data_IF_762605078766
#
_entry.id   IF_762605078766
#
_cell.length_a   1.000
_cell.length_b   1.000
_cell.length_c   1.000
_cell.angle_alpha   90.00
_cell.angle_beta   90.00
_cell.angle_gamma   90.00
#
_symmetry.space_group_name_H-M   'P 1'
#
loop_
_entity.id
_entity.type
_entity.pdbx_description
1 polymer ?
#
# COMPACT_ATOMS: atom_id res chain seq x y z
N UNK A 1 -42.94 -15.68 23.53
CA UNK A 1 -42.74 -14.41 23.53
C UNK A 1 -41.55 -14.92 23.88
N UNK A 2 -40.70 -15.62 24.43
CA UNK A 2 -38.96 -15.75 24.74
C UNK A 2 -38.17 -15.80 23.87
N UNK A 3 -38.77 -16.49 22.65
CA UNK A 3 -37.95 -17.02 21.60
C UNK A 3 -37.95 -15.53 20.35
N UNK A 4 -39.12 -14.84 20.19
CA UNK A 4 -38.36 -13.84 20.09
C UNK A 4 -37.34 -12.16 20.34
N UNK A 5 -37.51 -12.55 21.72
CA UNK A 5 -36.75 -11.65 22.02
C UNK A 5 -35.43 -12.00 22.15
N UNK A 6 -35.10 -13.70 21.84
CA UNK A 6 -33.77 -14.53 22.23
C UNK A 6 -33.14 -14.18 20.57
N UNK A 7 -34.19 -14.15 19.81
CA UNK A 7 -33.78 -14.40 18.66
C UNK A 7 -33.09 -12.55 18.10
N UNK A 8 -33.99 -11.69 18.23
CA UNK A 8 -33.61 -10.29 18.13
C UNK A 8 -31.99 -9.60 18.96
N UNK A 9 -32.04 -10.53 20.39
CA UNK A 9 -30.18 -10.36 20.82
C UNK A 9 -29.38 -10.92 20.32
N UNK A 10 -29.79 -12.41 19.61
CA UNK A 10 -28.77 -12.82 18.20
C UNK A 10 -28.55 -11.99 17.38
N UNK A 11 -29.77 -11.45 16.48
CA UNK A 11 -29.34 -10.75 15.49
C UNK A 11 -28.33 -9.79 15.70
N UNK A 12 -28.73 -8.80 16.86
CA UNK A 12 -28.01 -7.99 16.69
C UNK A 12 -26.39 -8.05 17.28
N UNK A 13 -26.46 -9.01 18.38
CA UNK A 13 -24.98 -9.56 18.46
C UNK A 13 -24.17 -9.99 17.10
N UNK A 14 -24.43 -11.07 16.39
CA UNK A 14 -24.11 -11.02 15.54
C UNK A 14 -23.53 -10.02 14.27
N UNK A 15 -24.07 -9.23 14.20
CA UNK A 15 -23.58 -8.04 13.20
C UNK A 15 -22.57 -6.79 13.52
N UNK A 16 -22.19 -7.01 14.86
CA UNK A 16 -21.58 -6.09 15.43
C UNK A 16 -19.79 -6.89 15.54
N UNK A 17 -19.50 -8.14 16.15
CA UNK A 17 -18.51 -9.08 15.56
C UNK A 17 -18.09 -8.92 14.46
N UNK A 18 -19.55 -9.10 13.53
CA UNK A 18 -19.24 -8.89 11.84
C UNK A 18 -18.81 -7.81 11.49
N UNK A 19 -18.99 -6.81 11.83
CA UNK A 19 -18.14 -5.64 11.58
C UNK A 19 -16.49 -5.39 11.99
N UNK A 20 -16.53 -5.84 13.11
CA UNK A 20 -14.81 -6.06 13.79
C UNK A 20 -13.82 -7.27 13.01
N UNK A 21 -14.72 -8.31 12.55
CA UNK A 21 -13.96 -9.01 11.22
C UNK A 21 -13.93 -8.78 10.03
N UNK A 22 -15.09 -7.72 9.75
CA UNK A 22 -14.35 -7.31 8.01
C UNK A 22 -13.32 -6.13 8.05
N UNK A 23 -13.27 -5.47 9.02
CA UNK A 23 -12.28 -4.48 9.31
C UNK A 23 -11.05 -4.88 9.59
N UNK A 24 -10.82 -6.42 9.91
CA UNK A 24 -9.43 -6.72 10.64
C UNK A 24 -9.20 -7.72 9.12
N UNK A 25 -10.05 -8.13 8.30
CA UNK A 25 -9.74 -8.73 7.09
C UNK A 25 -9.10 -7.93 5.78
N UNK A 26 -10.10 -6.68 5.79
CA UNK A 26 -9.76 -5.88 5.24
C UNK A 26 -7.92 -5.31 5.05
N UNK A 27 -7.52 -4.95 6.84
CA UNK A 27 -6.21 -4.60 6.81
C UNK A 27 -5.70 -5.57 6.53
N UNK A 28 -6.05 -6.94 7.06
CA UNK A 28 -5.02 -8.03 6.44
C UNK A 28 -4.37 -8.09 4.55
N UNK A 29 -5.88 -7.84 4.20
CA UNK A 29 -5.93 -8.18 2.68
C UNK A 29 -4.90 -6.62 2.11
N UNK A 30 -5.29 -5.89 2.55
CA UNK A 30 -4.10 -4.46 2.36
C UNK A 30 -2.81 -4.61 2.43
N UNK A 31 -2.62 -5.10 4.24
CA UNK A 31 -1.40 -5.84 3.77
C UNK A 31 -0.11 -6.35 3.22
N UNK A 32 -1.31 -7.39 2.54
CA UNK A 32 -1.14 -8.48 1.76
C UNK A 32 -1.06 -8.10 0.43
N UNK A 33 -1.51 -6.87 -0.10
CA UNK A 33 -1.21 -6.37 -1.06
C UNK A 33 -0.41 -5.33 -1.09
N UNK A 34 0.37 -4.47 0.04
CA UNK A 34 1.27 -3.74 0.18
C UNK A 34 2.65 -4.44 0.28
N UNK A 35 2.77 -5.78 0.46
CA UNK A 35 4.02 -6.88 0.35
C UNK A 35 3.83 -7.28 -1.25
N UNK A 36 2.66 -7.35 -1.47
CA UNK A 36 3.13 -8.17 -2.99
C UNK A 36 3.52 -6.45 -3.68
N UNK A 37 3.28 -5.34 -3.80
CA UNK A 37 3.29 -4.60 -4.71
C UNK A 37 5.33 -3.88 -3.87
N UNK A 38 5.47 -4.23 -2.87
CA UNK A 38 7.03 -3.94 -2.45
C UNK A 38 7.92 -4.88 -3.28
N UNK A 39 7.40 -6.16 -3.73
CA UNK A 39 7.63 -7.34 -3.88
C UNK A 39 7.91 -7.37 -5.49
N UNK A 40 6.86 -6.71 -6.07
CA UNK A 40 6.88 -6.37 -7.21
C UNK A 40 7.65 -5.11 -7.43
N UNK A 41 7.78 -4.18 -6.55
CA UNK A 41 8.76 -3.19 -6.87
C UNK A 41 10.25 -3.83 -7.14
N UNK A 42 10.49 -4.67 -6.05
CA UNK A 42 12.04 -5.19 -5.77
C UNK A 42 11.82 -5.93 -7.43
N UNK A 43 11.36 -6.69 -7.49
CA UNK A 43 11.59 -7.57 -8.47
C UNK A 43 11.93 -6.62 -9.91
N UNK A 44 11.16 -5.69 -10.24
CA UNK A 44 11.23 -4.50 -11.04
C UNK A 44 12.48 -3.89 -11.40
N UNK A 45 12.95 -3.20 -10.44
CA UNK A 45 14.27 -2.75 -9.68
C UNK A 45 15.07 -3.80 -10.47
N UNK A 46 15.32 -4.81 -9.75
CA UNK A 46 16.37 -5.83 -10.22
C UNK A 46 16.68 -6.50 -11.48
N UNK A 47 15.11 -6.85 -11.88
CA UNK A 47 15.52 -7.03 -14.02
C UNK A 47 15.63 -5.58 -14.56
N UNK A 48 15.54 -4.53 -13.83
CA UNK A 48 15.86 -3.34 -14.28
C UNK A 48 14.99 -3.12 -15.91
N UNK A 49 13.81 -3.23 -16.10
CA UNK A 49 13.10 -3.61 -17.81
C UNK A 49 13.92 -2.56 -18.81
N UNK A 50 14.25 -1.45 -18.59
CA UNK A 50 14.34 0.24 -18.83
C UNK A 50 15.75 -0.09 -18.54
N UNK A 51 16.62 -0.42 -18.27
CA UNK A 51 18.23 -0.30 -18.33
C UNK A 51 19.04 1.20 -17.62
N UNK A 52 17.77 1.44 -16.56
CA UNK A 52 18.34 2.69 -16.07
C UNK A 52 19.60 2.51 -15.24
N UNK A 53 20.13 3.55 -14.84
CA UNK A 53 21.94 3.21 -14.60
C UNK A 53 21.64 3.10 -12.92
N UNK A 54 22.72 2.24 -12.72
CA UNK A 54 22.85 2.93 -11.02
C UNK A 54 22.68 4.30 -10.33
N UNK A 55 22.29 4.45 -8.99
CA UNK A 55 22.06 5.60 -8.71
C UNK A 55 20.39 5.91 -9.44
N UNK A 56 19.94 5.80 -10.70
CA UNK A 56 18.69 6.43 -10.80
C UNK A 56 17.55 5.48 -10.51
N UNK A 57 16.02 5.80 -10.19
CA UNK A 57 14.77 5.24 -10.13
C UNK A 57 14.74 3.99 -10.80
N UNK A 58 15.31 2.86 -10.99
CA UNK A 58 14.67 1.45 -12.08
C UNK A 58 13.44 1.21 -11.94
N UNK A 59 12.83 1.44 -10.33
CA UNK A 59 11.65 1.11 -10.32
C UNK A 59 10.91 2.38 -9.08
N UNK A 60 9.61 2.46 -9.33
CA UNK A 60 8.81 3.40 -8.18
C UNK A 60 7.80 2.84 -8.09
N UNK A 61 7.22 3.11 -6.76
CA UNK A 61 6.26 2.57 -6.12
C UNK A 61 5.25 3.74 -6.03
N UNK A 62 4.36 4.23 -6.10
CA UNK A 62 3.78 5.25 -5.95
C UNK A 62 2.29 4.53 -4.56
N UNK A 63 2.04 5.71 -3.68
CA UNK A 63 0.55 5.42 -3.24
C UNK A 63 0.31 6.40 -3.74
N UNK A 64 -1.35 6.98 -4.76
CA UNK A 64 -1.60 8.13 -4.68
C UNK A 64 -3.42 7.59 -4.85
N UNK A 65 -4.03 8.56 -4.05
CA UNK A 65 -5.48 8.23 -3.71
C UNK A 65 -5.96 7.00 -3.23
N UNK A 66 -5.15 6.18 -2.06
CA UNK A 66 -5.51 5.26 -1.83
C UNK A 66 -5.57 3.47 -2.78
N UNK A 67 -4.46 3.79 -4.18
CA UNK A 67 -4.41 2.87 -5.07
C UNK A 67 -2.47 2.72 -5.36
N UNK A 68 -2.02 1.75 -5.41
CA UNK A 68 -0.91 1.57 -5.14
C UNK A 68 -0.03 0.99 -6.57
N UNK A 69 0.68 1.19 -6.76
CA UNK A 69 1.04 1.52 -8.37
C UNK A 69 2.58 1.50 -8.62
N UNK A 70 2.99 0.41 -9.13
CA UNK A 70 4.41 0.18 -9.38
C UNK A 70 4.63 0.44 -11.03
N UNK A 71 5.55 0.75 -11.54
CA UNK A 71 6.53 1.13 -12.21
C UNK A 71 7.64 0.42 -12.72
N UNK A 72 8.39 0.84 -14.14
CA UNK A 72 9.83 0.36 -14.21
C UNK A 72 11.00 0.94 -14.63
N UNK A 73 10.18 2.51 -13.53
CA UNK A 73 11.07 3.37 -14.57
C UNK A 73 10.30 4.89 -13.44
N UNK A 74 10.86 5.73 -13.12
CA UNK A 74 10.08 6.85 -12.75
C UNK A 74 9.16 7.47 -13.85
N UNK A 75 8.00 7.75 -13.99
CA UNK A 75 6.77 7.89 -14.36
C UNK A 75 6.84 9.62 -14.53
N UNK A 76 6.28 10.14 -15.52
CA UNK A 76 6.27 11.44 -15.63
C UNK A 76 4.94 12.05 -15.08
N UNK A 77 3.78 11.44 -14.77
CA UNK A 77 3.00 11.81 -14.92
C UNK A 77 2.52 11.18 -13.21
N UNK A 78 1.58 12.00 -12.78
CA UNK A 78 1.28 11.58 -10.98
C UNK A 78 -0.23 10.94 -10.97
N UNK A 79 0.15 10.22 -11.51
CA UNK A 79 -1.16 9.30 -11.57
C UNK A 79 -0.79 7.76 -12.11
N UNK A 80 -1.46 6.74 -11.66
CA UNK A 80 -1.41 5.42 -12.25
C UNK A 80 -1.71 4.69 -13.36
N UNK A 81 -1.61 5.81 -14.19
CA UNK A 81 -1.52 5.16 -15.59
C UNK A 81 -0.48 4.92 -16.25
N UNK A 82 -0.93 3.60 -16.90
CA UNK A 82 0.44 2.70 -17.25
C UNK A 82 1.41 2.04 -16.33
N UNK A 83 0.45 1.86 -14.96
CA UNK A 83 1.16 0.80 -13.68
C UNK A 83 1.58 -0.42 -14.56
N UNK A 84 2.94 -0.96 -14.67
CA UNK A 84 3.14 -2.20 -14.70
C UNK A 84 2.15 -3.26 -13.89
N UNK A 85 1.87 -2.73 -12.51
CA UNK A 85 1.40 -3.43 -11.47
C UNK A 85 0.64 -1.91 -10.69
N UNK A 86 -0.94 -2.85 -10.06
CA UNK A 86 -1.72 -2.08 -9.80
C UNK A 86 -2.97 -2.84 -8.86
N UNK A 87 -2.50 -2.44 -7.57
CA UNK A 87 -3.27 -2.33 -6.20
C UNK A 87 -4.09 -1.49 -5.84
N UNK A 88 -5.49 -2.25 -5.16
CA UNK A 88 -5.92 -1.31 -4.26
C UNK A 88 -6.76 -1.65 -2.88
N UNK A 89 -6.07 -1.39 -2.03
CA UNK A 89 -6.01 -1.55 -0.80
C UNK A 89 -7.53 -1.14 -0.22
N UNK A 90 -8.03 -1.74 0.37
CA UNK A 90 -9.56 -1.50 1.06
C UNK A 90 -9.47 -0.95 2.32
N UNK A 91 -8.24 -0.86 3.25
CA UNK A 91 -7.70 0.17 4.14
C UNK A 91 -6.60 1.05 3.66
N UNK A 92 -6.76 2.19 4.14
CA UNK A 92 -5.82 3.35 4.29
C UNK A 92 -4.37 3.11 4.49
N UNK A 93 -3.65 3.29 3.65
CA UNK A 93 -2.22 3.12 3.73
C UNK A 93 -1.36 4.60 4.10
N UNK A 94 -0.60 4.53 4.87
CA UNK A 94 0.17 5.85 5.09
C UNK A 94 1.42 5.27 5.57
N UNK A 95 2.38 5.87 4.58
CA UNK A 95 3.94 6.04 4.88
C UNK A 95 4.40 6.70 6.35
N UNK A 96 5.81 6.69 6.83
CA UNK A 96 6.34 7.69 7.73
C UNK A 96 6.88 8.59 6.79
N UNK A 97 6.74 9.56 7.34
CA UNK A 97 7.25 10.83 7.32
C UNK A 97 7.00 11.22 5.78
N UNK A 98 5.82 10.59 5.26
CA UNK A 98 5.28 10.94 4.04
C UNK A 98 3.46 11.76 3.82
N UNK A 99 3.08 12.26 3.09
CA UNK A 99 2.02 12.84 3.01
C UNK A 99 1.06 11.52 2.98
N UNK A 100 0.15 11.68 3.57
CA UNK A 100 -1.06 10.85 3.29
C UNK A 100 -1.92 10.23 2.38
N UNK A 101 -2.06 9.50 1.70
CA UNK A 101 -2.51 9.37 0.57
C UNK A 101 -1.39 9.30 -0.54
N UNK A 102 -0.50 9.92 -0.30
CA UNK A 102 0.42 10.53 -1.50
C UNK A 102 2.13 9.92 -1.36
N UNK A 103 2.33 8.88 -1.31
CA UNK A 103 3.37 8.22 -0.75
C UNK A 103 4.52 7.63 -2.21
N UNK A 104 5.78 7.71 -1.94
CA UNK A 104 6.72 7.08 -3.58
C UNK A 104 7.71 6.45 -2.57
N UNK A 105 7.65 5.29 -3.09
CA UNK A 105 9.42 4.71 -2.68
C UNK A 105 9.74 4.21 -4.34
N UNK A 106 10.97 4.72 -4.31
CA UNK A 106 12.03 4.49 -5.59
C UNK A 106 13.05 3.53 -4.87
N UNK A 107 13.40 2.43 -6.28
CA UNK A 107 14.63 1.48 -6.11
C UNK A 107 15.41 1.86 -7.00
N UNK A 108 16.75 1.90 -6.89
CA UNK A 108 17.83 1.42 -7.73
C UNK A 108 17.91 -0.07 -8.51
N UNK A 109 19.00 -0.41 -10.07
CA UNK A 109 18.84 -1.50 -10.64
C UNK A 109 19.76 -2.27 -9.47
N UNK A 110 20.08 -2.19 -7.81
CA UNK A 110 20.50 -3.06 -7.20
C UNK A 110 19.71 -3.27 -5.76
N UNK A 111 18.31 -2.94 -6.56
CA UNK A 111 16.92 -3.33 -5.21
C UNK A 111 17.62 -1.85 -4.19
N UNK A 112 18.05 -1.08 -3.63
CA UNK A 112 18.44 -0.48 -3.05
C UNK A 112 17.45 0.67 -3.20
N UNK A 113 16.84 1.33 -1.62
CA UNK A 113 15.74 2.72 -2.03
C UNK A 113 17.43 4.03 -2.05
N UNK A 114 16.27 5.18 -3.08
CA UNK A 114 16.50 5.79 -3.26
C UNK A 114 16.26 7.23 -3.29
N UNK A 115 16.61 8.25 -2.42
CA UNK A 115 15.99 9.35 -2.51
C UNK A 115 15.97 10.04 -4.10
N UNK A 116 14.89 10.59 -4.05
CA UNK A 116 14.48 10.66 -5.55
C UNK A 116 12.86 11.87 -5.67
N UNK A 117 13.00 12.53 -6.18
CA UNK A 117 11.71 13.03 -6.93
C UNK A 117 11.37 12.74 -8.20
N UNK A 118 9.65 12.26 -7.81
CA UNK A 118 8.87 11.65 -9.23
C UNK A 118 8.02 12.28 -8.81
N UNK A 119 7.33 12.59 -10.02
CA UNK A 119 6.46 13.30 -10.81
C UNK A 119 5.89 14.45 -9.91
N UNK A 120 6.86 14.46 -8.96
CA UNK A 120 6.87 15.83 -7.71
C UNK A 120 6.73 15.56 -6.33
N UNK A 121 6.65 14.35 -6.47
CA UNK A 121 6.54 13.67 -4.96
C UNK A 121 8.16 13.19 -4.58
N UNK A 122 8.50 13.69 -3.38
CA UNK A 122 9.48 13.11 -2.72
C UNK A 122 9.71 11.59 -2.15
N UNK A 123 10.28 10.99 -2.87
CA UNK A 123 10.26 9.40 -2.67
C UNK A 123 11.26 9.10 -1.40
N UNK A 124 10.90 8.14 -0.49
CA UNK A 124 10.74 7.96 0.92
C UNK A 124 12.19 6.90 1.01
N UNK A 125 12.37 6.61 1.69
CA UNK A 125 13.75 5.64 1.86
C UNK A 125 12.53 4.62 3.40
N UNK A 126 12.78 5.43 4.16
CA UNK A 126 11.15 4.71 5.15
C UNK A 126 10.54 3.41 4.67
N UNK A 127 10.70 2.57 5.08
CA UNK A 127 9.47 1.41 4.80
C UNK A 127 8.46 1.28 6.28
N UNK A 128 8.74 1.75 7.18
CA UNK A 128 7.37 2.08 8.20
C UNK A 128 6.35 2.44 7.61
N UNK A 129 5.17 1.55 8.11
CA UNK A 129 3.32 2.25 7.25
C UNK A 129 2.86 2.07 8.83
N UNK A 130 1.87 2.77 8.39
CA UNK A 130 0.41 2.67 9.39
C UNK A 130 -0.41 2.33 8.50
N UNK A 131 -1.50 0.88 8.43
CA UNK A 131 -2.53 0.28 7.94
C UNK A 131 -3.64 1.31 9.12
N UNK A 132 -4.58 1.78 8.57
CA UNK A 132 -5.67 2.21 9.05
C UNK A 132 -6.99 2.10 8.59
N UNK A 133 -8.26 1.45 9.21
CA UNK A 133 -9.46 1.54 8.86
C UNK A 133 -10.64 1.44 9.98
N UNK A 134 -11.71 2.67 10.13
CA UNK A 134 -12.54 3.02 11.22
C UNK A 134 -11.72 3.29 12.81
N UNK A 135 -10.37 3.73 12.59
CA UNK A 135 -9.67 4.23 14.19
C UNK A 135 -8.64 2.92 14.67
N UNK A 136 -8.92 2.15 13.95
CA UNK A 136 -7.93 0.84 14.51
C UNK A 136 -6.67 1.17 13.49
N UNK A 137 -5.32 1.28 14.29
CA UNK A 137 -4.09 1.45 13.04
C UNK A 137 -3.29 0.38 13.82
N UNK A 138 -2.66 0.12 12.25
CA UNK A 138 -1.54 -1.29 12.45
C UNK A 138 -0.44 -0.71 11.77
N UNK A 139 0.62 -0.56 12.75
CA UNK A 139 1.75 -0.25 12.40
C UNK A 139 2.49 -1.82 11.82
N UNK A 140 3.51 -1.50 10.99
CA UNK A 140 4.48 -2.42 10.37
C UNK A 140 5.70 -1.66 9.44
N UNK A 141 6.73 -2.71 9.21
CA UNK A 141 7.81 -2.63 8.47
C UNK A 141 7.33 -3.43 7.17
N UNK A 142 7.95 -2.68 6.34
CA UNK A 142 8.41 -3.34 4.60
C UNK A 142 10.03 -4.42 4.98
N UNK A 143 9.89 -5.60 4.52
CA UNK A 143 11.27 -5.74 4.32
C UNK A 143 11.20 -6.45 3.33
#
# INVERSE_FOLDING_TARGET
MMALALTMLLAVGGTALNRVWLDKTAMRQSQALLNQAMSELKARALRNPNGQPMGQPAAVLLSLNGQLCVFGAAPAQRNCANALWLGRPTAGIQFQNQEPNDACLAMDSAGQLLPSSVAGINCGMNLNYTISRNQEPIDGTLN
#
